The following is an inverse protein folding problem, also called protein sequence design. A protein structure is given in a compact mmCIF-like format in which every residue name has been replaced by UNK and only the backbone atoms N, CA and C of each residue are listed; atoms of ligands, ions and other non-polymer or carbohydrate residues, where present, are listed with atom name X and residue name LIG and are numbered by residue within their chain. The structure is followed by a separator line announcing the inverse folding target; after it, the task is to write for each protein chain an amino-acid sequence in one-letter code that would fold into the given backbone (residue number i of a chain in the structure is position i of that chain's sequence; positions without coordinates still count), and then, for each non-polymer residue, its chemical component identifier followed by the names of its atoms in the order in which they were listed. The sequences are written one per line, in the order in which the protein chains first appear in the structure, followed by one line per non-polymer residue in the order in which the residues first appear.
data_IF_631360587972
#
_entry.id   IF_631360587972
#
_cell.length_a   1.000
_cell.length_b   1.000
_cell.length_c   1.000
_cell.angle_alpha   90.00
_cell.angle_beta   90.00
_cell.angle_gamma   90.00
#
_symmetry.space_group_name_H-M   'P 1'
#
loop_
_entity.id
_entity.type
_entity.pdbx_description
1 polymer ?
#
# COMPACT_ATOMS: atom_id res chain seq x y z
N UNK A 1 4.73 8.34 -2.38
CA UNK A 1 5.62 7.54 -3.76
C UNK A 1 4.68 6.04 -4.24
N UNK A 2 4.33 5.29 -3.79
CA UNK A 2 4.12 3.89 -4.20
C UNK A 2 2.89 3.94 -4.59
N UNK A 3 1.80 4.44 -4.56
CA UNK A 3 0.80 4.39 -5.60
C UNK A 3 0.02 5.99 -6.41
N UNK A 4 1.16 6.78 -5.80
CA UNK A 4 0.91 7.76 -7.10
C UNK A 4 1.77 7.40 -7.90
N UNK A 5 3.38 7.73 -7.93
CA UNK A 5 4.76 7.73 -8.71
C UNK A 5 4.86 6.09 -8.93
N UNK A 6 5.04 5.18 -8.67
CA UNK A 6 5.28 3.75 -8.81
C UNK A 6 4.47 3.15 -9.57
N UNK A 7 3.26 2.96 -9.26
CA UNK A 7 1.94 2.39 -9.93
C UNK A 7 1.64 2.90 -10.95
N UNK A 8 2.08 4.30 -11.55
CA UNK A 8 2.15 5.09 -12.33
C UNK A 8 3.31 4.67 -13.22
N UNK A 9 4.32 4.50 -12.64
CA UNK A 9 5.65 4.25 -13.96
C UNK A 9 5.60 2.58 -13.98
N UNK A 10 5.14 1.74 -13.43
CA UNK A 10 4.41 0.35 -13.87
C UNK A 10 3.37 -0.08 -14.96
N UNK A 11 2.75 0.79 -14.24
CA UNK A 11 1.48 1.00 -15.66
C UNK A 11 1.91 1.73 -17.01
N UNK A 12 2.91 2.69 -17.20
CA UNK A 12 3.53 2.73 -18.64
C UNK A 12 4.49 2.25 -18.86
N UNK A 13 5.15 1.97 -18.30
CA UNK A 13 6.26 0.26 -18.51
C UNK A 13 5.37 -0.71 -19.13
N UNK A 14 4.52 -1.31 -18.64
CA UNK A 14 3.63 -2.47 -18.56
C UNK A 14 2.10 -2.43 -19.55
N UNK A 15 2.11 -1.43 -19.74
CA UNK A 15 0.78 -0.66 -20.47
C UNK A 15 -0.33 -1.22 -19.84
N UNK A 16 -0.43 -1.76 -18.53
CA UNK A 16 -1.24 -2.36 -17.63
C UNK A 16 -1.66 -2.09 -15.94
N UNK A 17 -2.77 -1.22 -16.20
CA UNK A 17 -3.05 -0.66 -14.57
C UNK A 17 -3.19 -1.91 -13.31
N UNK A 18 -3.77 -2.84 -14.18
CA UNK A 18 -3.31 -4.28 -12.81
C UNK A 18 -2.04 -4.88 -12.92
N UNK A 19 -1.46 -4.99 -13.92
CA UNK A 19 0.06 -4.91 -13.55
C UNK A 19 1.14 -3.96 -13.11
N UNK A 20 1.00 -2.73 -12.89
CA UNK A 20 1.20 -1.53 -12.34
C UNK A 20 0.77 -1.69 -10.93
N UNK A 21 -0.11 -1.93 -10.53
CA UNK A 21 -0.94 -2.34 -8.81
C UNK A 21 -0.33 -3.60 -8.32
N UNK A 22 0.68 -4.14 -8.61
CA UNK A 22 0.80 -5.47 -8.49
C UNK A 22 2.23 -5.37 -8.38
N UNK A 23 2.70 -4.86 -9.61
CA UNK A 23 4.35 -4.92 -9.35
C UNK A 23 4.69 -3.73 -8.14
N UNK A 24 3.84 -2.39 -7.58
CA UNK A 24 3.98 -1.54 -6.59
C UNK A 24 4.13 -2.02 -5.52
N UNK A 25 2.85 -2.58 -5.25
CA UNK A 25 2.78 -3.90 -4.06
C UNK A 25 3.61 -4.70 -3.38
N UNK A 26 3.86 -5.34 -4.54
CA UNK A 26 5.45 -6.53 -4.87
C UNK A 26 6.59 -5.31 -3.81
N UNK A 27 6.91 -4.11 -4.66
CA UNK A 27 8.00 -3.69 -4.36
C UNK A 27 7.69 -3.16 -2.74
N UNK A 28 6.31 -2.68 -2.69
CA UNK A 28 6.36 -2.02 -1.27
C UNK A 28 6.31 -2.95 0.08
N UNK A 29 5.67 -4.45 -0.50
CA UNK A 29 6.01 -5.40 0.78
C UNK A 29 7.50 -5.55 1.33
N UNK A 30 8.48 -6.18 -0.09
CA UNK A 30 9.72 -6.24 -0.34
C UNK A 30 10.35 -5.29 0.82
N UNK A 31 9.99 -3.75 0.21
CA UNK A 31 10.90 -2.76 1.18
C UNK A 31 10.75 -3.38 3.03
N UNK A 32 9.48 -3.50 3.24
CA UNK A 32 9.35 -4.04 4.97
C UNK A 32 9.96 -5.50 4.80
N UNK A 33 10.88 -6.00 4.22
CA UNK A 33 11.31 -7.67 4.66
C UNK A 33 11.76 -8.03 5.91
N UNK A 34 12.44 -6.98 6.55
CA UNK A 34 12.71 -6.49 7.89
C UNK A 34 11.93 -6.47 9.06
N UNK A 35 10.31 -6.84 8.56
CA UNK A 35 9.79 -7.33 9.71
C UNK A 35 9.15 -8.19 9.94
N UNK A 36 9.90 -9.40 8.96
CA UNK A 36 9.75 -10.71 8.74
C UNK A 36 8.51 -11.15 8.00
N UNK A 37 8.41 -12.67 7.39
CA UNK A 37 8.23 -12.61 5.97
C UNK A 37 6.44 -12.83 5.91
N UNK A 38 5.21 -12.89 7.39
CA UNK A 38 4.29 -13.01 7.80
C UNK A 38 3.79 -11.51 7.31
N UNK A 39 4.62 -10.59 8.12
CA UNK A 39 3.71 -9.28 8.48
C UNK A 39 4.37 -8.50 6.68
N UNK A 40 5.35 -8.78 6.03
CA UNK A 40 5.63 -8.46 4.73
C UNK A 40 4.63 -8.90 3.88
N UNK A 41 4.09 -9.65 3.48
CA UNK A 41 3.02 -10.14 2.99
C UNK A 41 1.82 -9.71 3.46
N UNK A 42 1.76 -9.65 4.53
CA UNK A 42 0.35 -8.80 5.51
C UNK A 42 0.61 -7.30 4.46
N UNK A 43 1.25 -6.55 4.72
CA UNK A 43 1.71 -4.89 4.22
C UNK A 43 1.36 -5.27 2.34
N UNK A 44 2.26 -5.95 2.23
CA UNK A 44 2.15 -6.20 0.34
C UNK A 44 0.39 -6.05 -0.04
N UNK A 45 -0.03 -7.25 0.79
CA UNK A 45 -2.32 -7.08 0.64
C UNK A 45 -2.35 -5.70 0.92
N UNK A 46 -2.14 -4.80 1.80
CA UNK A 46 -2.62 -3.68 2.16
C UNK A 46 -2.20 -2.91 1.20
N UNK A 47 -0.59 -2.72 0.29
CA UNK A 47 -0.82 -2.40 -0.38
C UNK A 47 -1.10 -2.09 -1.73
N UNK A 48 -2.08 -3.69 -2.11
CA UNK A 48 -2.43 -3.86 -3.40
C UNK A 48 -3.94 -3.27 -2.95
N UNK A 49 -4.67 -3.35 -1.93
CA UNK A 49 -6.05 -3.01 -1.31
C UNK A 49 -5.97 -1.44 -1.34
N UNK A 50 -5.08 -0.58 -0.94
CA UNK A 50 -5.30 0.70 -0.98
C UNK A 50 -4.70 1.62 -2.79
N UNK A 51 -4.04 0.83 -3.47
CA UNK A 51 -3.61 0.57 -4.62
C UNK A 51 -4.91 0.84 -5.59
N UNK A 52 -5.85 -0.25 -5.23
CA UNK A 52 -7.08 -0.52 -6.00
C UNK A 52 -8.34 0.60 -5.63
N UNK A 53 -8.36 0.58 -4.28
CA UNK A 53 -9.48 2.07 -3.50
C UNK A 53 -8.64 2.99 -4.12
N UNK A 54 -7.24 3.78 -4.69
CA UNK A 54 -6.86 4.79 -5.25
C UNK A 54 -6.90 4.93 -6.72
N UNK A 55 -7.11 3.53 -7.31
CA UNK A 55 -7.68 3.62 -8.86
C UNK A 55 -9.30 3.88 -9.09
N UNK A 56 -9.93 3.21 -7.45
CA UNK A 56 -11.43 3.10 -7.58
C UNK A 56 -11.90 4.58 -7.17
N UNK A 57 -11.12 5.11 -6.24
CA UNK A 57 -11.25 6.79 -6.20
C UNK A 57 -11.21 7.70 -6.67
N UNK A 58 -9.90 7.37 -7.97
CA UNK A 58 -8.89 8.44 -8.67
C UNK A 58 -8.81 9.31 -7.14
N UNK A 59 -7.99 9.08 -6.44
CA UNK A 59 -7.60 9.84 -5.66
C UNK A 59 -6.88 8.96 -4.18
N UNK A 60 -5.73 9.69 -4.06
CA UNK A 60 -5.14 8.79 -3.25
C UNK A 60 -5.73 9.02 -1.39
N UNK A 61 -6.62 10.19 -1.38
CA UNK A 61 -7.04 10.71 0.24
C UNK A 61 -7.44 9.58 0.72
N UNK A 62 -8.34 8.91 0.77
CA UNK A 62 -9.08 7.77 1.25
C UNK A 62 -8.43 6.99 2.11
N UNK A 63 -7.22 6.33 1.21
CA UNK A 63 -6.48 5.42 1.32
C UNK A 63 -5.65 6.02 2.73
N UNK A 64 -5.32 7.55 1.96
CA UNK A 64 -3.83 8.06 3.29
C UNK A 64 -4.80 8.19 4.83
N UNK A 65 -5.94 8.97 4.40
CA UNK A 65 -6.65 8.88 5.79
C UNK A 65 -6.95 7.27 6.72
N UNK A 66 -7.41 6.63 6.00
CA UNK A 66 -7.35 4.90 6.06
C UNK A 66 -6.29 4.22 6.92
N UNK A 67 -5.09 4.98 6.23
CA UNK A 67 -3.50 4.69 6.52
C UNK A 67 -3.09 4.94 8.13
N UNK A 68 -3.28 6.44 7.98
CA UNK A 68 -3.25 7.29 9.35
C UNK A 68 -3.86 6.79 10.51
N UNK A 69 -5.19 6.97 9.87
CA UNK A 69 -6.01 5.82 11.51
C UNK A 69 -6.00 4.78 11.89
N UNK A 70 -5.19 3.95 11.05
CA UNK A 70 -4.82 2.27 11.44
C UNK A 70 -3.80 2.37 12.21
N UNK A 71 -2.25 3.38 11.94
CA UNK A 71 -1.47 3.42 12.94
C UNK A 71 -1.79 4.35 14.06
N UNK A 72 -2.60 5.24 13.94
CA UNK A 72 -2.75 6.19 15.11
C UNK A 72 -3.38 5.09 16.03
N UNK A 73 -4.62 4.08 16.07
CA UNK A 73 -5.30 3.17 16.59
C UNK A 73 -4.57 2.45 17.22
N UNK A 74 -2.69 2.03 16.50
CA UNK A 74 -2.38 0.67 16.60
C UNK A 74 -1.79 1.22 18.32
N UNK A 75 -1.10 3.02 17.96
CA UNK A 75 -0.36 3.37 19.18
C UNK A 75 -1.35 3.73 20.36
N UNK A 76 -2.93 3.92 19.89
CA UNK A 76 -3.51 4.35 21.13
C UNK A 76 -3.95 2.71 21.50
N UNK A 77 -4.00 1.60 21.46
CA UNK A 77 -4.31 0.04 21.61
C UNK A 77 -2.72 -0.26 22.52
N UNK A 78 -1.49 -0.09 22.31
CA UNK A 78 -0.47 -0.43 22.93
C UNK A 78 -0.29 0.82 24.11
N UNK A 79 -0.98 1.61 24.11
CA UNK A 79 -0.91 2.84 25.12
C UNK A 79 -1.61 2.37 26.34
N UNK A 80 -2.74 1.27 26.57
CA UNK A 80 -3.82 1.03 27.12
C UNK A 80 -3.54 -0.03 27.82
N UNK A 81 -1.86 -1.06 27.62
CA UNK A 81 -1.69 -2.17 28.03
C UNK A 81 -0.66 -1.98 28.75
#
# INVERSE_FOLDING_TARGET
MFRGYLQGQFTAWTGSAYAGLVLQALVFGLAHGYQGARLMTVIAVFGCLFGLLAQWRQSLRPGMIAHFLQDASAVLLTLHR
#
